data_IF_399527720901
#
_entry.id   IF_399527720901
#
_cell.length_a   1.000
_cell.length_b   1.000
_cell.length_c   1.000
_cell.angle_alpha   90.00
_cell.angle_beta   90.00
_cell.angle_gamma   90.00
#
_symmetry.space_group_name_H-M   'P 1'
#
loop_
_entity.id
_entity.type
_entity.pdbx_description
1 polymer ?
#
# COMPACT_ATOMS: atom_id res chain seq x y z
N UNK A 1 37.42 13.60 32.89
CA UNK A 1 37.98 12.87 32.04
C UNK A 1 37.49 11.62 31.82
N UNK A 2 37.56 10.89 33.42
CA UNK A 2 36.68 9.19 33.09
C UNK A 2 35.60 9.12 32.79
N UNK A 3 33.91 10.37 33.14
CA UNK A 3 33.24 10.50 32.66
C UNK A 3 33.08 10.32 31.48
N UNK A 4 33.94 11.35 30.38
CA UNK A 4 33.71 11.54 29.07
C UNK A 4 34.09 10.12 28.31
N UNK A 5 35.09 9.90 28.55
CA UNK A 5 35.20 8.41 28.29
C UNK A 5 34.17 7.27 28.59
N UNK A 6 33.69 7.03 29.91
CA UNK A 6 32.63 6.17 30.19
C UNK A 6 31.25 6.47 28.82
N UNK A 7 31.08 7.63 28.41
CA UNK A 7 30.15 8.42 27.69
C UNK A 7 30.18 8.15 26.62
N UNK A 8 31.45 8.10 25.81
CA UNK A 8 32.21 7.75 24.55
C UNK A 8 31.50 6.14 24.84
N UNK A 9 32.06 5.49 25.32
CA UNK A 9 32.28 4.07 25.18
C UNK A 9 30.69 3.16 25.14
N UNK A 10 29.64 4.14 25.51
CA UNK A 10 28.80 3.59 25.90
C UNK A 10 27.93 4.02 24.78
N UNK A 11 28.30 5.09 23.99
CA UNK A 11 27.59 5.55 22.46
C UNK A 11 28.19 5.15 21.36
N UNK A 12 29.37 4.89 22.00
CA UNK A 12 29.97 4.21 20.57
C UNK A 12 29.66 2.76 20.57
N UNK A 13 29.33 1.85 21.91
CA UNK A 13 29.13 0.85 21.62
C UNK A 13 27.59 0.52 21.19
N UNK A 14 26.57 1.40 21.41
CA UNK A 14 25.44 1.44 20.91
C UNK A 14 25.89 1.84 19.31
N UNK A 15 25.95 2.79 19.03
CA UNK A 15 26.40 3.25 17.35
C UNK A 15 26.94 1.89 16.70
N UNK A 16 28.22 1.23 17.57
CA UNK A 16 28.61 -0.25 16.49
C UNK A 16 27.48 -1.33 16.57
N UNK A 17 26.73 -1.46 17.67
CA UNK A 17 25.17 -2.52 17.53
C UNK A 17 24.57 -2.14 16.37
N UNK A 18 24.03 -0.54 16.47
CA UNK A 18 23.40 -0.28 15.25
C UNK A 18 23.65 -0.36 13.90
N UNK A 19 25.25 -0.21 13.79
CA UNK A 19 26.06 -0.50 12.09
C UNK A 19 25.90 -2.13 11.78
N UNK A 20 26.04 -2.92 12.93
CA UNK A 20 26.32 -4.28 13.05
C UNK A 20 24.90 -4.82 12.53
N UNK A 21 23.53 -4.18 13.04
CA UNK A 21 22.31 -4.51 12.55
C UNK A 21 21.95 -4.03 11.21
N UNK A 22 22.43 -2.89 10.68
CA UNK A 22 22.21 -1.94 9.80
C UNK A 22 23.14 -2.85 8.55
N UNK A 23 23.83 -3.67 8.74
CA UNK A 23 25.21 -4.30 8.07
C UNK A 23 25.44 -3.00 6.99
N UNK A 24 25.84 -2.07 7.51
CA UNK A 24 26.31 -0.73 7.31
C UNK A 24 28.06 -0.10 7.69
N UNK A 25 28.17 -0.60 6.43
CA UNK A 25 30.28 -0.73 6.71
C UNK A 25 30.92 1.20 6.51
N UNK A 26 29.72 1.42 5.62
CA UNK A 26 29.94 3.60 5.35
C UNK A 26 29.58 3.84 6.45
N UNK A 27 28.66 3.77 7.34
CA UNK A 27 28.40 4.16 8.82
C UNK A 27 29.91 4.16 9.75
N UNK A 28 30.49 4.02 9.45
CA UNK A 28 32.06 3.91 10.24
C UNK A 28 32.54 5.34 10.15
N UNK A 29 32.26 5.97 8.98
CA UNK A 29 33.11 7.38 8.58
C UNK A 29 32.40 8.31 9.88
N UNK A 30 31.25 8.06 10.43
CA UNK A 30 30.75 8.66 11.62
C UNK A 30 31.29 8.61 13.41
N UNK A 31 32.40 7.71 13.05
CA UNK A 31 32.82 7.58 14.34
C UNK A 31 33.84 8.25 15.01
N UNK A 32 34.65 8.81 14.08
CA UNK A 32 35.90 9.89 14.02
C UNK A 32 34.62 11.00 14.68
N UNK A 33 33.95 11.43 14.35
CA UNK A 33 32.89 12.68 14.93
C UNK A 33 32.32 12.51 16.44
N UNK A 34 31.75 11.25 16.44
CA UNK A 34 31.58 10.77 17.85
C UNK A 34 32.90 11.16 18.83
N UNK A 35 34.04 10.42 18.22
CA UNK A 35 35.47 10.78 19.27
C UNK A 35 35.85 12.17 19.72
N UNK A 36 35.56 12.79 18.35
CA UNK A 36 35.75 14.32 18.46
C UNK A 36 34.69 14.76 19.22
N UNK A 37 33.15 14.68 19.32
CA UNK A 37 32.23 15.23 20.32
C UNK A 37 32.40 15.23 21.99
N UNK A 38 32.99 13.75 22.11
CA UNK A 38 33.27 13.62 23.56
C UNK A 38 35.08 13.26 23.74
N UNK A 39 35.73 13.16 23.29
CA UNK A 39 37.24 13.00 23.34
C UNK A 39 37.95 14.19 22.67
N UNK A 40 38.17 14.54 21.34
CA UNK A 40 39.12 15.19 21.30
C UNK A 40 38.91 17.08 21.04
N UNK A 41 37.13 17.04 21.19
CA UNK A 41 36.47 18.55 21.05
C UNK A 41 37.03 19.77 20.11
N UNK A 42 38.10 18.84 19.46
CA UNK A 42 38.44 19.87 18.55
C UNK A 42 37.79 20.63 17.29
N UNK A 43 36.19 19.85 17.07
CA UNK A 43 35.71 21.13 16.22
C UNK A 43 34.81 21.02 17.45
N UNK A 44 34.58 22.84 17.22
CA UNK A 44 33.76 23.54 18.16
C UNK A 44 31.70 23.47 17.56
N UNK A 45 31.56 22.38 17.50
CA UNK A 45 30.13 21.78 17.36
C UNK A 45 28.83 23.02 18.00
N UNK A 46 29.60 23.51 19.15
CA UNK A 46 28.62 23.96 19.68
C UNK A 46 29.13 25.94 19.76
N UNK A 47 29.59 26.44 19.04
CA UNK A 47 30.48 27.78 18.91
C UNK A 47 29.33 28.96 19.68
N UNK A 48 28.20 28.52 18.75
CA UNK A 48 27.23 29.74 19.44
C UNK A 48 26.91 30.03 20.43
N UNK A 49 27.11 28.92 21.61
CA UNK A 49 27.07 28.97 23.00
C UNK A 49 28.02 30.00 23.16
N UNK A 50 29.31 30.36 22.60
CA UNK A 50 29.90 31.31 23.48
C UNK A 50 29.77 32.90 22.95
N UNK A 51 28.50 32.43 21.98
CA UNK A 51 28.00 34.33 21.07
C UNK A 51 27.05 34.72 22.41
N UNK A 52 27.02 36.10 22.21
CA UNK A 52 25.88 36.78 23.05
C UNK A 52 24.81 37.15 21.81
N UNK A 53 23.36 37.81 22.73
CA UNK A 53 22.42 38.39 22.27
C UNK A 53 21.87 37.18 21.22
N UNK A 54 21.46 38.26 19.95
CA UNK A 54 20.34 37.41 18.71
C UNK A 54 21.10 36.55 18.39
N UNK A 55 22.12 36.25 18.07
CA UNK A 55 23.23 35.36 17.44
C UNK A 55 22.96 34.02 18.38
N UNK A 56 22.94 33.92 19.39
CA UNK A 56 23.11 33.01 20.32
C UNK A 56 21.60 32.30 20.46
N UNK A 57 20.51 33.18 20.55
CA UNK A 57 19.18 32.88 20.22
C UNK A 57 18.63 32.59 19.27
N UNK A 58 18.65 32.88 17.94
CA UNK A 58 19.04 32.01 16.73
C UNK A 58 19.59 30.97 16.66
N UNK A 59 20.60 30.50 16.96
CA UNK A 59 21.54 29.42 17.07
C UNK A 59 20.74 28.44 17.62
N UNK A 60 20.24 28.34 19.05
CA UNK A 60 19.99 27.54 19.71
C UNK A 60 18.84 26.98 19.25
N UNK A 61 18.05 27.70 18.54
CA UNK A 61 16.58 27.19 17.62
C UNK A 61 16.98 26.43 16.16
N UNK A 62 18.30 27.22 15.91
CA UNK A 62 18.74 26.20 14.84
C UNK A 62 19.14 24.84 14.63
N UNK A 63 19.97 24.81 16.08
CA UNK A 63 20.44 23.61 16.64
C UNK A 63 19.35 22.69 17.25
N UNK A 64 18.46 23.10 17.84
CA UNK A 64 17.29 22.18 18.33
C UNK A 64 16.55 21.80 16.90
N UNK A 65 16.45 22.79 16.12
CA UNK A 65 15.87 21.81 14.87
C UNK A 65 16.27 20.73 14.08
N UNK A 66 17.41 21.33 13.94
CA UNK A 66 18.35 20.12 12.76
C UNK A 66 18.47 19.32 13.61
N UNK A 67 18.64 18.83 14.92
CA UNK A 67 18.85 17.58 15.65
C UNK A 67 17.51 17.11 15.94
N UNK A 68 16.48 17.96 15.78
CA UNK A 68 15.07 17.30 15.92
C UNK A 68 14.69 16.64 14.80
N UNK A 69 14.98 17.37 13.22
CA UNK A 69 14.80 16.67 11.94
C UNK A 69 15.71 15.27 11.31
N UNK A 70 17.00 15.48 12.60
CA UNK A 70 17.62 14.46 12.01
C UNK A 70 17.42 13.40 13.29
N UNK A 71 16.69 13.07 14.06
CA UNK A 71 16.21 12.16 14.90
C UNK A 71 14.86 11.65 14.49
N UNK A 72 14.06 12.73 13.86
CA UNK A 72 13.06 11.87 13.81
C UNK A 72 13.01 10.96 12.22
N UNK A 73 14.14 11.60 10.98
CA UNK A 73 14.37 11.28 9.96
C UNK A 73 15.02 9.80 10.73
N UNK A 74 15.84 9.36 11.03
CA UNK A 74 16.39 7.82 11.66
C UNK A 74 15.21 7.28 12.31
N UNK A 75 14.66 7.89 13.27
CA UNK A 75 13.34 7.20 14.28
C UNK A 75 12.18 6.51 12.55
N UNK A 76 11.95 7.45 12.07
CA UNK A 76 10.86 6.89 10.97
C UNK A 76 11.19 6.00 9.58
N UNK A 77 12.64 6.02 9.80
CA UNK A 77 13.45 5.05 8.77
C UNK A 77 13.69 4.13 9.44
N UNK A 78 14.18 3.83 10.46
CA UNK A 78 14.19 2.39 10.91
C UNK A 78 13.52 1.89 12.15
N UNK A 79 12.49 2.30 12.88
CA UNK A 79 11.54 2.52 14.41
C UNK A 79 9.89 2.55 13.91
N UNK A 80 9.90 3.56 13.72
CA UNK A 80 8.22 3.60 13.75
C UNK A 80 8.11 5.15 12.65
N UNK A 81 6.85 5.00 12.53
CA UNK A 81 6.00 6.04 11.75
C UNK A 81 4.58 6.34 11.93
N UNK A 82 3.99 7.31 12.01
CA UNK A 82 3.06 7.81 12.32
C UNK A 82 2.52 7.57 10.96
N UNK A 83 0.82 7.38 10.69
CA UNK A 83 0.06 7.28 9.32
C UNK A 83 -1.34 7.10 9.64
N UNK A 84 -1.90 8.36 9.37
CA UNK A 84 -3.91 8.85 9.03
C UNK A 84 -4.39 7.48 8.71
N UNK A 85 -5.29 6.77 8.27
CA UNK A 85 -6.31 6.60 7.73
C UNK A 85 -7.20 7.64 6.87
N UNK A 86 -6.97 7.43 5.90
CA UNK A 86 -7.86 8.32 5.15
C UNK A 86 -9.00 7.88 3.80
N UNK A 87 -9.39 6.45 4.26
CA UNK A 87 -10.34 5.95 3.77
C UNK A 87 -10.94 4.55 4.78
N UNK A 88 -11.92 4.50 3.85
CA UNK A 88 -13.33 3.37 4.80
C UNK A 88 -13.03 2.21 4.12
N UNK A 89 -11.24 2.11 3.35
CA UNK A 89 -11.40 0.28 2.68
C UNK A 89 -11.13 -0.48 3.92
N UNK A 90 -10.93 -0.39 5.08
CA UNK A 90 -11.09 -0.99 6.09
C UNK A 90 -11.83 -0.41 7.33
N UNK A 91 -12.76 -0.36 6.85
CA UNK A 91 -14.12 0.35 7.52
C UNK A 91 -14.37 -1.15 8.78
N UNK A 92 -14.72 -0.59 10.09
CA UNK A 92 -14.86 -1.43 11.34
C UNK A 92 -13.93 -1.30 11.58
N UNK A 93 -12.60 -2.06 11.32
CA UNK A 93 -11.17 -2.60 12.01
C UNK A 93 -10.79 -1.31 11.90
N UNK A 94 -9.92 -0.54 10.92
CA UNK A 94 -9.35 0.93 10.44
C UNK A 94 -10.43 1.93 10.75
N UNK A 95 -11.37 3.11 11.00
CA UNK A 95 -11.73 4.01 10.74
C UNK A 95 -11.09 5.25 10.17
N UNK A 96 -12.00 5.72 9.02
CA UNK A 96 -11.11 7.00 8.76
C UNK A 96 -10.90 8.13 9.78
N UNK A 97 -9.45 9.04 10.00
CA UNK A 97 -9.54 9.53 10.86
C UNK A 97 -8.74 9.00 11.90
N UNK A 98 -8.52 7.84 12.31
CA UNK A 98 -7.20 7.09 12.63
C UNK A 98 -5.79 7.26 12.35
N UNK A 99 -5.62 7.40 13.47
CA UNK A 99 -4.11 7.81 13.53
C UNK A 99 -3.18 6.22 14.18
N UNK A 100 -2.56 6.06 12.93
CA UNK A 100 -1.52 4.80 13.32
C UNK A 100 -0.28 4.80 14.01
N UNK A 101 0.41 4.54 14.97
CA UNK A 101 1.83 3.95 15.20
C UNK A 101 2.03 2.81 14.44
N UNK A 102 3.08 2.78 13.65
CA UNK A 102 3.81 1.97 12.53
C UNK A 102 4.93 1.67 12.66
N UNK A 103 5.23 0.34 13.19
CA UNK A 103 6.70 -0.25 13.65
C UNK A 103 7.07 -0.87 12.65
N UNK A 104 8.27 -0.51 12.14
CA UNK A 104 9.40 -0.99 11.16
C UNK A 104 9.85 -2.65 11.24
N UNK A 105 10.57 -2.53 12.91
CA UNK A 105 11.18 -3.13 13.34
C UNK A 105 10.39 -4.44 12.78
N UNK A 106 9.22 -4.51 13.16
CA UNK A 106 8.25 -5.74 13.21
C UNK A 106 8.52 -6.39 12.19
N UNK A 107 8.69 -6.05 10.37
CA UNK A 107 9.10 -6.93 9.12
C UNK A 107 10.62 -6.59 9.07
N UNK A 108 11.14 -5.42 10.03
CA UNK A 108 12.37 -5.51 9.33
C UNK A 108 12.23 -3.99 8.53
N UNK A 109 13.25 -3.10 8.91
CA UNK A 109 12.86 -1.75 7.91
C UNK A 109 13.66 -2.10 6.75
N UNK A 110 13.11 -1.16 6.02
CA UNK A 110 14.10 -1.16 4.67
C UNK A 110 14.83 -0.20 4.50
N UNK A 111 16.34 -0.16 4.22
CA UNK A 111 17.39 0.67 3.64
C UNK A 111 16.57 1.56 2.26
N UNK A 112 16.15 2.60 2.51
CA UNK A 112 16.39 3.88 1.13
C UNK A 112 16.52 3.90 0.11
N UNK A 113 15.89 3.72 -1.21
CA UNK A 113 16.30 3.49 -2.18
C UNK A 113 17.02 4.54 -2.96
N UNK A 114 16.61 5.99 -1.99
CA UNK A 114 16.44 7.13 -2.33
C UNK A 114 17.23 7.68 -1.87
N UNK A 115 18.24 7.19 -0.54
CA UNK A 115 18.56 7.86 0.80
C UNK A 115 18.67 9.76 0.60
N UNK A 116 18.68 10.31 -0.17
CA UNK A 116 18.89 11.78 -0.16
C UNK A 116 17.29 12.46 -0.51
N UNK A 117 16.77 12.59 0.90
CA UNK A 117 15.53 13.02 0.76
C UNK A 117 15.24 14.22 1.59
N UNK A 118 14.24 14.65 1.55
CA UNK A 118 13.62 15.95 2.94
C UNK A 118 13.07 15.08 3.61
N UNK A 119 13.37 15.71 4.99
CA UNK A 119 12.97 14.94 6.15
C UNK A 119 10.88 14.89 6.08
N UNK A 120 10.56 14.01 6.87
CA UNK A 120 9.04 14.46 6.47
C UNK A 120 8.61 14.94 5.61
N UNK A 121 8.60 14.34 4.47
CA UNK A 121 7.86 14.46 3.22
C UNK A 121 8.10 13.11 2.23
N UNK A 122 7.05 12.66 1.69
CA UNK A 122 6.82 11.18 1.17
C UNK A 122 7.34 11.46 -0.29
N UNK A 123 7.06 12.69 -0.85
CA UNK A 123 7.68 12.04 -2.69
C UNK A 123 7.78 14.00 -3.14
N UNK A 124 7.12 14.79 -2.70
CA UNK A 124 6.93 15.87 -3.32
C UNK A 124 6.76 16.95 -1.73
N UNK A 125 7.54 18.31 -1.90
CA UNK A 125 7.89 19.23 -0.99
C UNK A 125 6.21 20.21 -0.76
N UNK A 126 5.79 19.95 0.41
CA UNK A 126 4.77 21.44 0.74
C UNK A 126 5.35 22.43 -0.07
N UNK A 127 4.11 23.50 -0.32
CA UNK A 127 4.05 24.76 -0.84
C UNK A 127 4.47 25.15 -2.57
N UNK A 128 5.58 23.91 -2.98
CA UNK A 128 6.51 24.37 -3.70
C UNK A 128 6.49 23.76 -4.63
N UNK A 129 5.60 22.25 -4.70
CA UNK A 129 5.23 20.78 -5.63
C UNK A 129 6.19 20.21 -6.46
N UNK A 130 7.69 20.41 -5.57
CA UNK A 130 8.90 19.85 -6.56
C UNK A 130 8.69 18.30 -5.82
N UNK A 131 10.17 17.31 -6.74
CA UNK A 131 9.94 16.44 -5.93
C UNK A 131 11.10 16.74 -4.62
N UNK A 132 10.44 15.88 -3.46
CA UNK A 132 11.20 16.03 -2.28
C UNK A 132 12.36 15.10 -2.13
N UNK A 133 13.23 14.97 -2.93
CA UNK A 133 14.21 13.21 -2.91
C UNK A 133 15.03 13.62 -4.43
N UNK A 134 16.31 13.54 -4.29
CA UNK A 134 17.19 13.23 -5.21
C UNK A 134 17.15 11.52 -6.15
N UNK A 135 17.36 11.53 -6.88
CA UNK A 135 17.50 10.05 -7.70
C UNK A 135 18.21 9.57 -7.28
N UNK A 136 19.72 9.89 -7.43
CA UNK A 136 20.69 9.69 -7.22
C UNK A 136 21.38 10.00 -6.10
N UNK A 137 22.45 9.42 -5.20
CA UNK A 137 22.41 7.96 -5.45
C UNK A 137 21.11 6.85 -5.52
N UNK A 138 21.05 5.97 -6.13
CA UNK A 138 19.90 4.84 -5.87
C UNK A 138 20.58 3.55 -5.59
N UNK A 139 19.67 2.82 -4.36
CA UNK A 139 20.08 1.61 -3.81
C UNK A 139 19.33 0.65 -4.18
N UNK A 140 19.91 -0.55 -4.68
CA UNK A 140 18.96 -1.81 -4.55
C UNK A 140 18.37 -1.99 -3.05
N UNK A 141 17.20 -2.86 -3.20
CA UNK A 141 16.22 -3.32 -2.60
C UNK A 141 17.18 -3.91 -1.78
N UNK A 142 17.20 -3.85 -0.28
CA UNK A 142 17.90 -4.28 1.04
C UNK A 142 16.61 -3.86 2.64
N UNK A 143 16.28 -5.48 3.23
CA UNK A 143 15.85 -5.09 4.15
C UNK A 143 16.87 -5.67 5.52
N UNK A 144 16.83 -4.57 6.58
CA UNK A 144 17.47 -4.93 8.02
C UNK A 144 16.46 -6.40 8.43
N UNK A 145 17.50 -7.25 9.62
CA UNK A 145 16.12 -8.12 10.02
C UNK A 145 15.46 -7.65 11.26
N UNK A 146 14.24 -7.73 10.84
CA UNK A 146 13.02 -7.45 11.51
C UNK A 146 13.25 -8.78 12.94
N UNK A 147 11.47 -8.25 13.82
CA UNK A 147 11.46 -9.23 14.59
C UNK A 147 10.39 -10.76 14.57
N UNK A 148 9.63 -10.39 13.07
CA UNK A 148 9.24 -11.96 12.28
C UNK A 148 9.07 -11.05 10.70
N UNK A 149 8.15 -12.08 10.54
CA UNK A 149 7.87 -11.93 8.90
C UNK A 149 6.47 -11.31 8.88
N UNK A 150 5.37 -11.13 7.67
CA UNK A 150 4.24 -10.80 7.56
C UNK A 150 3.10 -12.09 7.76
N UNK A 151 2.10 -12.12 8.51
CA UNK A 151 1.48 -12.94 9.30
C UNK A 151 -0.11 -12.65 8.60
N UNK A 152 -0.71 -14.17 7.81
CA UNK A 152 -2.18 -14.29 7.76
C UNK A 152 -2.86 -13.35 8.28
N UNK A 153 -3.64 -12.33 7.93
CA UNK A 153 -4.62 -11.25 8.71
C UNK A 153 -4.04 -10.72 9.53
N UNK A 154 -2.72 -10.20 9.32
CA UNK A 154 -1.73 -8.74 10.10
C UNK A 154 -2.69 -7.74 8.98
N UNK A 155 -2.91 -6.93 9.42
CA UNK A 155 -3.00 -5.58 8.70
C UNK A 155 -1.40 -4.54 8.55
N UNK A 156 -1.13 -4.67 7.19
CA UNK A 156 -0.10 -3.87 7.28
C UNK A 156 0.11 -2.93 6.42
N UNK A 157 1.12 -2.37 6.58
CA UNK A 157 0.99 -0.66 5.85
C UNK A 157 2.51 -1.09 4.70
N UNK A 158 2.13 -0.78 3.28
CA UNK A 158 3.07 -0.51 2.30
C UNK A 158 2.88 0.02 1.03
N UNK A 159 4.26 0.34 0.39
CA UNK A 159 3.72 1.43 -0.96
C UNK A 159 2.86 0.99 -2.10
N UNK A 160 2.34 1.49 -2.30
CA UNK A 160 1.15 1.22 -3.68
C UNK A 160 1.81 0.46 -5.02
N UNK A 161 1.81 -0.55 -4.99
CA UNK A 161 2.53 -1.10 -5.98
C UNK A 161 2.02 -0.94 -7.83
N UNK A 162 0.74 -0.46 -7.86
CA UNK A 162 0.73 -0.23 -9.00
C UNK A 162 1.02 1.57 -9.19
N UNK A 163 1.53 2.08 -8.17
CA UNK A 163 2.16 3.29 -8.50
C UNK A 163 3.77 3.89 -8.88
N UNK A 164 3.92 2.98 -9.59
CA UNK A 164 5.40 3.06 -10.33
C UNK A 164 5.50 3.94 -11.53
N UNK A 165 4.00 4.48 -12.39
CA UNK A 165 4.03 5.06 -13.15
C UNK A 165 3.05 5.80 -12.84
N UNK A 166 2.67 7.00 -13.13
CA UNK A 166 1.36 7.96 -12.91
C UNK A 166 1.79 9.23 -13.82
N UNK A 167 0.42 9.95 -14.02
CA UNK A 167 0.29 11.47 -14.70
C UNK A 167 0.21 12.51 -13.94
N UNK A 168 1.37 13.68 -13.93
CA UNK A 168 1.57 14.83 -13.37
C UNK A 168 0.56 15.36 -13.03
N UNK A 169 -0.85 15.73 -12.96
CA UNK A 169 -1.81 16.29 -13.30
C UNK A 169 -2.69 15.93 -11.77
N UNK A 170 -2.74 16.91 -10.81
CA UNK A 170 -2.80 16.57 -9.53
C UNK A 170 -4.31 15.38 -9.49
N UNK A 171 -5.48 15.94 -10.25
CA UNK A 171 -6.54 15.86 -10.39
C UNK A 171 -6.15 14.07 -10.44
N UNK A 172 -5.73 13.18 -11.37
CA UNK A 172 -5.34 12.29 -11.76
C UNK A 172 -4.37 11.04 -10.73
N UNK A 173 -3.48 12.00 -9.94
CA UNK A 173 -1.96 11.56 -9.30
C UNK A 173 -2.44 10.31 -8.12
N UNK A 174 -3.90 10.66 -8.23
CA UNK A 174 -4.58 9.14 -6.90
C UNK A 174 -5.18 7.97 -7.80
N UNK A 175 -5.09 8.39 -9.41
CA UNK A 175 -5.71 7.09 -9.68
C UNK A 175 -4.27 6.23 -9.94
N UNK A 176 -5.21 4.59 -10.65
CA UNK A 176 -4.24 3.99 -10.86
C UNK A 176 -4.20 3.88 -12.80
N UNK A 177 -2.66 4.35 -13.04
CA UNK A 177 -2.35 4.29 -14.16
C UNK A 177 -2.77 3.51 -15.04
N UNK A 178 -2.39 2.28 -14.93
CA UNK A 178 -2.58 0.94 -15.54
C UNK A 178 -4.22 0.59 -16.32
N UNK A 179 -4.88 0.87 -14.84
CA UNK A 179 -6.67 0.90 -15.31
C UNK A 179 -7.17 2.35 -16.17
N UNK A 180 -6.22 3.36 -15.60
CA UNK A 180 -6.66 4.49 -16.64
C UNK A 180 -6.08 3.98 -18.01
N UNK A 181 -5.18 3.66 -18.09
CA UNK A 181 -4.62 3.24 -19.98
C UNK A 181 -5.75 2.05 -20.35
N UNK A 182 -6.02 1.52 -19.54
CA UNK A 182 -6.68 0.31 -19.97
C UNK A 182 -8.11 0.95 -20.40
N UNK A 183 -8.62 1.63 -19.34
CA UNK A 183 -9.90 2.04 -19.60
C UNK A 183 -10.53 3.29 -20.48
N UNK A 184 -9.59 4.01 -21.12
CA UNK A 184 -9.50 4.89 -22.02
C UNK A 184 -8.99 4.21 -23.15
N UNK A 185 -8.05 3.12 -23.48
CA UNK A 185 -8.16 2.23 -24.50
C UNK A 185 -9.07 1.37 -25.22
N UNK A 186 -9.61 0.73 -24.39
CA UNK A 186 -10.64 -0.04 -24.41
C UNK A 186 -12.30 0.72 -24.65
N UNK A 187 -12.13 1.79 -24.34
CA UNK A 187 -13.41 2.81 -24.40
C UNK A 187 -12.98 3.32 -26.43
N UNK A 188 -11.94 3.99 -26.50
CA UNK A 188 -11.46 3.99 -27.65
C UNK A 188 -11.73 3.04 -29.06
N UNK A 189 -11.75 1.46 -28.66
CA UNK A 189 -11.70 0.82 -29.52
C UNK A 189 -12.86 0.64 -29.35
N UNK A 190 -14.07 0.36 -28.52
CA UNK A 190 -15.23 0.74 -28.83
C UNK A 190 -15.77 1.55 -29.77
N UNK A 191 -15.45 2.64 -29.59
CA UNK A 191 -15.67 3.86 -30.35
C UNK A 191 -15.13 3.97 -31.59
N UNK A 192 -14.24 3.64 -31.93
CA UNK A 192 -13.87 2.98 -33.66
C UNK A 192 -14.41 1.66 -33.91
N UNK A 193 -15.34 0.79 -33.45
CA UNK A 193 -15.37 -0.12 -34.07
C UNK A 193 -14.56 -1.61 -34.05
N UNK A 194 -13.81 -1.45 -33.20
CA UNK A 194 -12.49 -2.40 -33.21
C UNK A 194 -12.41 -3.22 -31.87
N UNK A 195 -13.63 -3.24 -31.13
CA UNK A 195 -13.99 -4.70 -29.70
C UNK A 195 -14.01 -6.05 -30.41
N UNK A 196 -13.89 -6.56 -29.78
CA UNK A 196 -13.89 -7.88 -30.41
C UNK A 196 -14.13 -9.13 -29.25
N UNK A 197 -14.88 -9.84 -29.53
CA UNK A 197 -15.30 -10.81 -28.49
C UNK A 197 -14.34 -11.75 -27.85
N UNK A 198 -13.59 -11.23 -26.72
CA UNK A 198 -12.12 -11.71 -26.47
C UNK A 198 -12.73 -13.15 -25.68
N UNK A 199 -13.28 -13.58 -25.42
CA UNK A 199 -13.95 -14.81 -25.24
C UNK A 199 -13.87 -16.27 -25.79
N UNK A 200 -13.59 -15.40 -26.96
CA UNK A 200 -13.95 -16.14 -28.19
C UNK A 200 -12.40 -16.59 -28.88
N UNK A 201 -11.33 -16.06 -28.62
CA UNK A 201 -9.99 -15.99 -28.12
C UNK A 201 -9.30 -16.62 -27.65
N UNK A 202 -7.94 -17.41 -28.07
CA UNK A 202 -7.17 -18.02 -27.72
C UNK A 202 -6.00 -16.94 -26.79
N UNK A 203 -5.24 -17.19 -26.02
CA UNK A 203 -4.59 -16.97 -25.27
C UNK A 203 -3.49 -15.92 -26.19
N UNK A 204 -2.68 -15.87 -26.58
CA UNK A 204 -1.89 -15.23 -28.23
C UNK A 204 -2.90 -14.21 -28.80
N UNK A 205 -3.58 -14.37 -29.11
CA UNK A 205 -4.84 -13.73 -29.70
C UNK A 205 -5.22 -12.84 -28.40
N UNK A 206 -5.75 -13.04 -27.33
CA UNK A 206 -6.33 -12.07 -26.31
C UNK A 206 -4.68 -11.10 -25.63
N UNK A 207 -3.75 -11.62 -25.89
CA UNK A 207 -2.37 -10.70 -25.68
C UNK A 207 -2.29 -9.58 -26.59
N UNK A 208 -2.48 -10.01 -27.92
CA UNK A 208 -2.20 -9.04 -29.07
C UNK A 208 -3.15 -8.31 -28.93
N UNK A 209 -4.53 -8.13 -28.89
CA UNK A 209 -5.71 -7.35 -28.31
C UNK A 209 -5.60 -6.73 -27.02
N UNK A 210 -5.44 -7.09 -26.37
CA UNK A 210 -5.22 -6.25 -25.12
C UNK A 210 -3.76 -5.39 -24.96
N UNK A 211 -2.75 -5.88 -26.19
CA UNK A 211 -1.28 -4.79 -26.25
C UNK A 211 -2.30 -3.81 -26.83
N UNK A 212 -3.06 -4.21 -27.88
CA UNK A 212 -3.27 -3.15 -28.63
C UNK A 212 -4.44 -2.43 -27.57
N UNK A 213 -4.99 -2.33 -26.57
CA UNK A 213 -5.91 -1.47 -26.02
C UNK A 213 -4.71 -0.79 -24.99
N UNK A 214 -3.60 -1.06 -24.42
CA UNK A 214 -2.82 -0.67 -24.22
C UNK A 214 -1.85 0.47 -24.66
N UNK A 215 -1.62 0.41 -25.76
CA UNK A 215 -1.17 1.06 -26.69
C UNK A 215 -2.04 1.83 -27.15
N UNK A 216 -3.18 1.98 -27.21
CA UNK A 216 -4.18 2.93 -27.99
C UNK A 216 -4.32 3.85 -26.41
N UNK A 217 -4.90 3.24 -25.07
CA UNK A 217 -4.75 4.03 -23.90
C UNK A 217 -3.30 5.00 -23.59
N UNK A 218 -2.42 4.14 -23.99
CA UNK A 218 -1.30 5.19 -23.54
C UNK A 218 -0.84 6.29 -24.26
N UNK A 219 -1.00 5.95 -25.95
CA UNK A 219 -0.95 7.14 -27.00
C UNK A 219 -1.93 8.52 -26.60
N UNK A 220 -3.42 7.89 -26.40
CA UNK A 220 -4.39 9.06 -25.96
C UNK A 220 -3.89 10.21 -24.65
N UNK A 221 -3.17 9.52 -23.80
CA UNK A 221 -3.03 9.73 -22.72
C UNK A 221 -1.37 11.05 -22.74
N UNK A 222 -0.49 10.37 -23.95
CA UNK A 222 0.64 10.77 -24.06
C UNK A 222 0.24 11.81 -24.96
N UNK A 223 -0.98 12.07 -26.00
CA UNK A 223 -1.12 13.04 -27.02
C UNK A 223 -1.77 14.24 -26.49
N UNK A 224 -2.11 13.96 -25.01
CA UNK A 224 -2.77 15.19 -24.31
C UNK A 224 -2.10 15.86 -22.64
N UNK A 225 -0.94 16.50 -22.80
CA UNK A 225 -0.18 16.80 -21.41
C UNK A 225 -0.66 17.99 -21.41
N UNK A 226 -2.08 18.48 -21.63
CA UNK A 226 -2.65 19.86 -21.52
C UNK A 226 -3.60 19.23 -20.48
N UNK A 227 -3.52 17.88 -20.43
CA UNK A 227 -4.99 17.33 -19.85
C UNK A 227 -4.32 16.03 -18.48
N UNK A 228 -3.60 15.36 -18.78
CA UNK A 228 -3.18 14.45 -17.89
C UNK A 228 -1.38 15.05 -17.29
N UNK A 229 -0.67 16.14 -18.21
CA UNK A 229 0.42 16.60 -17.73
C UNK A 229 1.97 15.45 -18.33
N UNK A 230 2.85 15.76 -17.37
CA UNK A 230 4.06 14.63 -18.41
C UNK A 230 3.36 13.16 -17.36
N UNK A 231 3.93 12.02 -17.98
CA UNK A 231 3.89 10.71 -17.48
C UNK A 231 5.63 10.47 -16.76
N UNK A 232 5.31 10.80 -15.38
CA UNK A 232 6.32 10.31 -14.46
C UNK A 232 6.17 8.83 -13.96
N UNK A 233 8.12 8.53 -13.16
CA UNK A 233 8.04 7.53 -12.50
C UNK A 233 8.31 7.71 -10.90
N UNK A 234 7.78 6.82 -10.06
CA UNK A 234 8.89 7.13 -8.60
C UNK A 234 9.14 5.59 -8.17
N UNK A 235 9.93 5.76 -7.73
CA UNK A 235 10.78 5.26 -6.86
C UNK A 235 10.04 4.23 -5.99
N UNK A 236 9.97 2.81 -5.43
CA UNK A 236 8.80 2.01 -4.40
C UNK A 236 8.99 2.91 -3.33
N UNK A 237 10.29 3.60 -2.85
CA UNK A 237 10.20 4.19 -1.34
C UNK A 237 9.46 5.27 -1.84
N UNK A 238 8.76 5.86 -2.52
CA UNK A 238 8.50 7.51 -3.10
C UNK A 238 7.06 7.13 -2.99
N UNK A 239 6.32 5.80 -3.54
CA UNK A 239 5.28 5.80 -4.03
C UNK A 239 4.09 5.78 -2.52
N UNK A 240 2.29 6.23 -3.08
CA UNK A 240 1.94 6.32 -2.15
C UNK A 240 1.67 5.12 -1.26
N UNK A 241 1.84 4.89 0.64
CA UNK A 241 1.66 4.03 1.06
C UNK A 241 -0.15 3.94 1.39
N UNK A 242 -0.56 2.60 1.11
CA UNK A 242 -1.78 1.73 0.93
C UNK A 242 -1.75 0.92 3.21
N UNK A 243 -3.13 0.89 2.68
CA UNK A 243 -2.58 -0.02 4.02
C UNK A 243 -4.40 -1.31 4.18
N UNK A 244 -3.64 -2.52 4.02
CA UNK A 244 -4.71 -3.36 3.86
C UNK A 244 -3.80 -4.35 4.54
N UNK A 245 -5.56 -5.53 4.84
CA UNK A 245 -5.02 -7.19 5.64
C UNK A 245 -4.57 -7.97 4.60
N UNK A 246 -3.68 -8.81 5.13
CA UNK A 246 -2.91 -9.70 4.51
C UNK A 246 -3.93 -11.09 4.16
N UNK A 247 -4.12 -11.40 3.00
CA UNK A 247 -5.41 -12.75 3.03
C UNK A 247 -4.59 -13.59 2.28
N UNK A 248 -3.56 -13.58 1.87
CA UNK A 248 -2.78 -14.97 1.00
C UNK A 248 -1.28 -14.53 1.42
N UNK A 249 -0.20 -15.39 1.76
CA UNK A 249 1.16 -15.61 2.09
C UNK A 249 2.02 -16.21 0.70
N UNK A 250 2.94 -15.92 0.54
CA UNK A 250 3.97 -16.43 -0.67
C UNK A 250 4.04 -18.06 -0.09
N UNK A 251 3.78 -18.81 -1.36
CA UNK A 251 3.61 -20.15 -1.63
C UNK A 251 2.23 -20.48 -1.79
N UNK A 252 1.20 -19.62 -1.14
CA UNK A 252 -0.13 -20.17 -0.97
C UNK A 252 -0.75 -20.07 -2.24
N UNK A 253 -1.88 -20.65 -2.66
CA UNK A 253 -2.98 -20.41 -3.76
C UNK A 253 -4.14 -20.17 -3.21
N UNK A 254 -4.08 -18.89 -3.79
CA UNK A 254 -5.64 -18.42 -3.27
C UNK A 254 -6.77 -18.53 -4.12
N UNK A 255 -7.85 -18.84 -3.38
CA UNK A 255 -9.24 -18.24 -4.26
C UNK A 255 -10.60 -17.72 -3.61
N UNK A 256 -11.15 -17.23 -4.37
CA UNK A 256 -12.35 -16.79 -3.70
C UNK A 256 -13.81 -17.42 -4.58
N UNK A 257 -14.40 -17.97 -3.36
CA UNK A 257 -15.54 -18.36 -4.18
C UNK A 257 -16.72 -17.71 -3.07
N UNK A 258 -17.85 -17.36 -3.84
CA UNK A 258 -18.90 -16.56 -2.92
C UNK A 258 -18.11 -15.86 -2.01
N UNK A 259 -17.56 -15.05 -2.14
CA UNK A 259 -16.72 -13.96 -1.26
C UNK A 259 -16.16 -14.41 0.08
N UNK A 260 -15.92 -16.05 0.31
CA UNK A 260 -15.25 -16.62 1.23
C UNK A 260 -13.63 -16.92 0.24
N UNK A 261 -13.07 -16.43 1.24
CA UNK A 261 -11.15 -16.19 0.63
C UNK A 261 -11.00 -18.04 1.05
N UNK A 262 -10.38 -18.62 0.09
CA UNK A 262 -9.92 -19.76 0.31
C UNK A 262 -8.38 -20.05 0.05
N UNK A 263 -7.72 -20.55 1.04
CA UNK A 263 -5.95 -21.19 0.86
C UNK A 263 -5.72 -22.16 1.02
N UNK A 264 -4.81 -22.61 0.03
CA UNK A 264 -4.88 -24.01 -0.85
C UNK A 264 -5.75 -24.80 -0.37
N UNK A 265 -7.23 -24.59 -0.78
CA UNK A 265 -8.36 -24.55 -0.97
C UNK A 265 -8.97 -25.16 0.68
N UNK A 266 -8.52 -24.68 1.85
CA UNK A 266 -9.26 -24.48 2.65
C UNK A 266 -9.85 -22.92 3.13
N UNK A 267 -10.92 -22.86 3.65
CA UNK A 267 -11.28 -21.31 3.93
C UNK A 267 -10.85 -20.84 4.81
N UNK A 268 -10.56 -19.81 4.71
CA UNK A 268 -9.85 -18.49 5.85
C UNK A 268 -10.98 -18.10 6.55
N UNK A 269 -10.68 -18.17 8.05
CA UNK A 269 -11.30 -17.71 8.77
C UNK A 269 -11.40 -16.14 8.66
N UNK A 270 -12.69 -15.36 8.39
CA UNK A 270 -12.76 -13.62 8.05
C UNK A 270 -12.18 -13.00 9.56
N UNK A 271 -12.01 -11.74 9.74
CA UNK A 271 -12.15 -11.21 11.02
C UNK A 271 -14.04 -10.96 10.85
N UNK A 272 -14.29 -11.14 11.97
CA UNK A 272 -15.49 -10.41 12.26
C UNK A 272 -15.96 -8.79 11.91
N UNK A 273 -15.14 -8.56 11.61
CA UNK A 273 -15.29 -6.63 10.87
C UNK A 273 -15.01 -6.27 9.30
N UNK A 274 -14.88 -7.85 8.98
CA UNK A 274 -14.98 -7.93 7.00
C UNK A 274 -16.86 -7.52 7.24
N UNK A 275 -16.58 -6.39 5.93
CA UNK A 275 -18.09 -6.44 5.26
C UNK A 275 -18.05 -6.28 3.99
N UNK A 276 -19.28 -6.55 3.72
CA UNK A 276 -19.83 -6.59 2.10
C UNK A 276 -20.87 -5.75 1.92
N UNK A 277 -21.38 -5.11 0.82
CA UNK A 277 -22.42 -4.11 0.38
C UNK A 277 -24.06 -5.45 0.37
N UNK A 278 -24.90 -4.61 0.80
CA UNK A 278 -26.41 -5.41 0.41
C UNK A 278 -27.60 -4.44 -0.32
N UNK A 279 -28.06 -4.84 -1.22
CA UNK A 279 -29.23 -3.81 -1.66
C UNK A 279 -30.29 -4.37 -0.21
N UNK A 280 -30.95 -3.35 0.15
CA UNK A 280 -31.50 -3.15 1.44
C UNK A 280 -33.25 -2.74 0.97
N UNK A 281 -34.12 -3.02 1.49
CA UNK A 281 -35.66 -2.30 1.07
C UNK A 281 -36.14 -2.15 2.71
N UNK A 282 -36.38 -1.09 3.22
CA UNK A 282 -36.99 -0.57 4.41
C UNK A 282 -38.22 -0.12 3.91
N UNK A 283 -39.26 -0.55 4.84
CA UNK A 283 -40.72 -0.59 5.35
C UNK A 283 -40.89 1.12 5.95
N UNK A 284 -39.65 1.87 6.45
CA UNK A 284 -39.74 2.97 6.88
C UNK A 284 -38.67 3.63 6.99
N UNK A 285 -37.91 5.00 7.82
CA UNK A 285 -36.97 5.49 7.98
C UNK A 285 -36.03 4.57 8.93
N UNK A 286 -34.81 4.70 8.52
CA UNK A 286 -33.32 3.45 9.63
C UNK A 286 -33.68 4.14 11.12
N UNK A 287 -33.82 3.56 12.15
CA UNK A 287 -33.35 4.12 13.40
C UNK A 287 -32.15 4.27 13.69
N UNK A 288 -32.10 5.62 14.02
CA UNK A 288 -30.46 6.32 14.63
C UNK A 288 -30.19 5.45 15.77
N UNK A 289 -30.94 5.23 16.74
CA UNK A 289 -30.61 4.17 17.57
C UNK A 289 -30.14 2.45 17.40
N UNK A 290 -30.82 2.11 16.36
CA UNK A 290 -30.34 1.25 15.91
C UNK A 290 -29.22 0.94 15.06
N UNK A 291 -28.54 1.93 14.10
CA UNK A 291 -27.08 2.49 13.25
C UNK A 291 -26.57 2.31 14.19
N UNK A 292 -26.09 3.13 15.46
CA UNK A 292 -25.15 3.06 16.75
C UNK A 292 -24.98 1.54 17.21
N UNK A 293 -25.76 0.96 17.20
CA UNK A 293 -25.90 -0.42 18.12
C UNK A 293 -25.69 -1.46 17.09
N UNK A 294 -25.46 -1.23 15.82
CA UNK A 294 -24.69 -1.65 14.25
C UNK A 294 -23.69 -1.63 13.94
N UNK A 295 -23.22 -0.29 14.98
CA UNK A 295 -21.82 0.58 14.17
C UNK A 295 -22.16 0.78 12.57
N UNK A 296 -23.40 1.43 12.32
CA UNK A 296 -23.73 1.82 10.67
C UNK A 296 -23.37 3.03 10.84
N UNK A 297 -22.56 3.43 10.39
CA UNK A 297 -21.49 5.01 10.06
C UNK A 297 -22.56 6.13 9.27
N UNK A 298 -22.49 7.45 9.51
CA UNK A 298 -23.52 7.86 8.54
C UNK A 298 -22.92 7.97 7.24
N UNK A 299 -21.52 7.88 6.89
CA UNK A 299 -21.08 7.62 5.42
C UNK A 299 -22.14 6.18 4.96
N UNK A 300 -22.25 5.16 5.83
CA UNK A 300 -23.08 4.12 5.62
C UNK A 300 -24.62 4.28 4.87
N UNK A 301 -25.23 5.21 5.82
CA UNK A 301 -26.65 6.01 5.83
C UNK A 301 -26.34 7.02 4.40
N UNK A 302 -25.56 7.26 4.48
CA UNK A 302 -25.80 8.27 2.99
C UNK A 302 -25.87 7.67 2.35
N UNK A 303 -24.83 6.42 1.62
CA UNK A 303 -24.60 5.50 0.65
C UNK A 303 -26.31 4.88 0.41
N UNK A 304 -26.72 4.37 1.42
CA UNK A 304 -28.08 3.82 1.39
C UNK A 304 -29.30 4.91 0.94
N UNK A 305 -29.12 5.94 1.31
CA UNK A 305 -30.38 6.64 1.01
C UNK A 305 -30.26 7.26 -0.78
N UNK A 306 -29.21 7.15 -1.16
CA UNK A 306 -28.60 7.55 -2.44
C UNK A 306 -28.99 6.22 -3.25
N UNK A 307 -28.56 5.17 -2.82
CA UNK A 307 -28.41 3.99 -3.69
C UNK A 307 -29.62 2.40 -3.32
N UNK A 308 -30.13 2.43 -2.40
CA UNK A 308 -30.60 1.72 -1.64
C UNK A 308 -29.58 0.25 -1.31
N UNK A 309 -28.10 0.57 -1.35
CA UNK A 309 -27.11 -0.04 -0.98
C UNK A 309 -26.49 -0.26 0.58
N UNK A 310 -26.36 -0.59 0.97
CA UNK A 310 -25.31 -0.60 2.71
C UNK A 310 -24.36 -1.63 2.75
N UNK A 311 -23.09 -1.22 2.94
CA UNK A 311 -21.95 -1.94 3.31
C UNK A 311 -22.31 -2.55 5.15
N UNK A 312 -22.43 -3.95 5.40
CA UNK A 312 -23.01 -4.26 6.45
C UNK A 312 -21.74 -5.76 7.09
N UNK A 313 -21.28 -5.46 8.31
CA UNK A 313 -20.67 -6.40 8.85
C UNK A 313 -21.90 -7.95 8.99
N UNK A 314 -21.25 -8.96 8.97
CA UNK A 314 -22.27 -10.05 8.96
C UNK A 314 -22.93 -10.28 10.00
N UNK A 315 -22.12 -9.37 11.25
CA UNK A 315 -23.00 -9.32 12.66
C UNK A 315 -24.46 -8.00 12.42
N UNK A 316 -24.19 -7.61 11.50
CA UNK A 316 -25.49 -6.25 11.12
C UNK A 316 -26.41 -6.97 9.83
N UNK A 317 -25.83 -7.72 9.40
CA UNK A 317 -26.73 -8.13 8.21
C UNK A 317 -28.08 -8.99 8.87
N UNK A 318 -26.77 -9.73 9.68
CA UNK A 318 -28.13 -11.60 10.24
C UNK A 318 -29.06 -10.42 11.37
N UNK A 319 -28.90 -9.48 11.87
CA UNK A 319 -29.58 -8.49 12.80
C UNK A 319 -30.67 -7.49 12.12
N UNK A 320 -30.50 -7.29 10.68
CA UNK A 320 -31.37 -6.40 9.85
C UNK A 320 -32.37 -7.46 9.19
N UNK A 321 -31.66 -8.70 9.34
CA UNK A 321 -32.31 -9.78 8.09
C UNK A 321 -33.42 -10.76 9.18
N UNK A 322 -33.24 -10.20 10.58
CA UNK A 322 -33.76 -10.69 11.43
C UNK A 322 -35.46 -9.86 11.87
N UNK A 323 -34.49 -8.67 11.31
CA UNK A 323 -36.15 -7.67 11.50
C UNK A 323 -36.92 -7.38 10.85
N UNK A 324 -37.98 -8.06 10.48
CA UNK A 324 -38.64 -8.37 9.51
C UNK A 324 -39.84 -6.94 9.83
N UNK A 325 -39.44 -6.27 10.66
CA UNK A 325 -40.65 -4.69 11.01
C UNK A 325 -39.84 -3.90 10.44
N UNK A 326 -38.79 -3.34 10.34
CA UNK A 326 -38.03 -2.72 9.43
C UNK A 326 -37.74 -3.15 8.26
N UNK A 327 -37.23 -4.15 7.77
CA UNK A 327 -36.20 -4.71 6.83
C UNK A 327 -37.58 -5.54 5.67
N UNK A 328 -37.68 -4.55 4.61
CA UNK A 328 -38.71 -5.85 3.60
C UNK A 328 -38.08 -6.86 3.23
N UNK A 329 -36.84 -6.27 2.55
CA UNK A 329 -35.89 -7.26 2.03
C UNK A 329 -34.19 -7.06 1.84
N UNK A 330 -33.62 -7.94 2.01
CA UNK A 330 -31.82 -7.70 2.22
C UNK A 330 -31.50 -8.77 1.13
N UNK A 331 -30.70 -8.44 0.50
CA UNK A 331 -29.63 -9.61 -0.61
C UNK A 331 -28.55 -8.86 -0.77
N UNK A 332 -27.83 -9.34 -1.20
CA UNK A 332 -26.28 -9.72 -1.27
C UNK A 332 -25.96 -8.74 -2.68
N UNK A 333 -25.11 -7.12 -2.45
CA UNK A 333 -25.12 -6.08 -4.14
C UNK A 333 -24.17 -7.49 -4.85
N UNK A 334 -24.14 -7.78 -5.58
CA UNK A 334 -23.96 -8.65 -6.82
C UNK A 334 -23.06 -7.69 -7.93
N UNK A 335 -23.87 -6.51 -8.24
CA UNK A 335 -24.00 -5.74 -9.66
C UNK A 335 -22.75 -4.82 -9.73
N UNK A 336 -22.47 -4.60 -8.01
CA UNK A 336 -21.35 -3.56 -7.90
C UNK A 336 -19.87 -4.25 -8.31
N UNK A 337 -19.39 -3.70 -9.90
CA UNK A 337 -18.55 -3.74 -10.28
C UNK A 337 -17.44 -2.62 -10.10
N UNK A 338 -16.48 -2.41 -9.06
CA UNK A 338 -15.34 -1.28 -9.03
C UNK A 338 -14.67 -1.65 -9.81
N UNK A 339 -14.36 -0.91 -11.11
CA UNK A 339 -13.56 -0.92 -11.91
C UNK A 339 -13.47 -2.74 -12.48
N UNK A 340 -11.95 -2.69 -13.34
CA UNK A 340 -11.52 -3.78 -13.96
C UNK A 340 -10.77 -4.71 -12.97
N UNK A 341 -10.58 -5.84 -13.05
CA UNK A 341 -10.16 -7.09 -12.15
C UNK A 341 -8.70 -7.11 -12.46
N UNK A 342 -7.51 -7.36 -11.76
CA UNK A 342 -6.16 -8.21 -11.92
C UNK A 342 -6.36 -9.76 -12.52
N UNK A 343 -5.41 -9.98 -13.61
CA UNK A 343 -5.09 -9.11 -14.63
C UNK A 343 -5.47 -8.21 -16.12
N UNK A 344 -5.37 -7.14 -15.82
CA UNK A 344 -5.88 -6.55 -17.29
C UNK A 344 -5.64 -7.14 -18.49
N UNK A 345 -5.03 -7.58 -18.51
CA UNK A 345 -4.34 -7.88 -19.30
C UNK A 345 -5.02 -9.80 -20.41
N UNK A 346 -5.78 -10.21 -19.67
CA UNK A 346 -5.99 -11.09 -19.94
C UNK A 346 -7.87 -11.44 -19.56
N UNK A 347 -8.92 -12.08 -20.64
CA UNK A 347 -10.28 -12.28 -19.85
C UNK A 347 -9.94 -13.61 -19.19
N UNK A 348 -10.27 -13.42 -17.93
CA UNK A 348 -10.41 -14.55 -16.77
C UNK A 348 -11.91 -14.95 -16.09
N UNK A 349 -12.98 -14.33 -17.04
CA UNK A 349 -14.34 -14.73 -16.35
C UNK A 349 -14.37 -14.04 -14.62
N UNK A 350 -13.13 -13.71 -14.11
CA UNK A 350 -13.51 -13.69 -12.58
C UNK A 350 -14.24 -12.41 -12.37
N UNK A 351 -14.72 -12.44 -10.95
CA UNK A 351 -15.61 -11.43 -10.18
C UNK A 351 -14.45 -10.92 -8.85
N UNK A 352 -14.91 -10.13 -8.15
CA UNK A 352 -14.86 -9.83 -7.09
C UNK A 352 -15.09 -11.03 -5.86
N UNK A 353 -15.97 -11.30 -5.87
CA UNK A 353 -16.89 -12.46 -5.21
C UNK A 353 -16.45 -13.75 -5.65
N UNK A 354 -15.85 -14.12 -7.06
CA UNK A 354 -15.61 -15.37 -7.47
C UNK A 354 -14.32 -15.09 -8.60
N UNK A 355 -12.89 -15.13 -7.20
CA UNK A 355 -11.78 -14.75 -8.07
C UNK A 355 -10.83 -16.01 -7.66
N UNK A 356 -9.79 -16.00 -8.94
CA UNK A 356 -8.65 -17.41 -8.98
C UNK A 356 -9.17 -18.38 -9.38
N UNK A 357 -8.38 -19.94 -9.11
CA UNK A 357 -7.40 -19.53 -8.56
C UNK A 357 -6.37 -18.75 -9.13
N UNK A 358 -5.49 -18.67 -7.77
CA UNK A 358 -3.66 -17.56 -8.33
C UNK A 358 -2.84 -18.06 -6.99
N UNK A 359 -1.62 -18.82 -7.75
CA UNK A 359 -0.57 -19.14 -6.92
C UNK A 359 0.07 -17.78 -6.53
N UNK A 360 0.82 -17.48 -4.92
CA UNK A 360 0.97 -16.11 -4.71
C UNK A 360 2.54 -16.44 -4.71
N UNK A 361 2.91 -16.45 -5.62
CA UNK A 361 4.76 -16.53 -5.56
C UNK A 361 5.87 -16.32 -4.48
N UNK A 362 6.57 -17.26 -3.97
CA UNK A 362 7.60 -17.20 -2.99
C UNK A 362 8.78 -17.26 -3.61
N UNK A 363 9.88 -16.12 -3.00
CA UNK A 363 11.48 -16.38 -3.50
C UNK A 363 11.93 -17.85 -3.51
N UNK A 364 12.64 -17.62 -4.54
CA UNK A 364 13.44 -19.51 -4.84
C UNK A 364 12.30 -20.56 -5.53
N UNK A 365 11.17 -20.57 -5.13
CA UNK A 365 9.97 -21.18 -5.87
C UNK A 365 9.83 -20.92 -7.60
N UNK A 366 9.64 -21.61 -7.98
CA UNK A 366 9.29 -21.46 -9.51
C UNK A 366 7.96 -21.92 -9.96
N UNK A 367 7.30 -21.32 -11.29
CA UNK A 367 6.62 -21.71 -11.80
C UNK A 367 6.49 -22.04 -13.06
N UNK A 368 5.95 -22.82 -13.75
CA UNK A 368 5.63 -22.89 -15.40
C UNK A 368 5.43 -22.07 -15.67
N UNK A 369 5.42 -21.63 -16.76
CA UNK A 369 5.13 -20.16 -18.09
C UNK A 369 4.53 -20.90 -19.01
N UNK A 370 3.09 -20.39 -19.50
CA UNK A 370 2.38 -20.25 -19.97
C UNK A 370 1.42 -19.06 -20.81
N UNK A 371 1.29 -19.08 -21.71
CA UNK A 371 0.34 -17.48 -22.24
C UNK A 371 -0.85 -17.85 -21.55
N UNK A 372 -1.30 -18.75 -20.81
CA UNK A 372 -2.43 -18.57 -20.39
C UNK A 372 -2.18 -18.19 -18.74
N UNK A 373 -0.89 -18.63 -18.12
CA UNK A 373 -1.02 -18.19 -16.81
C UNK A 373 -0.05 -16.48 -16.61
N UNK A 374 1.04 -16.35 -17.98
CA UNK A 374 1.59 -15.02 -18.14
C UNK A 374 1.20 -14.10 -17.91
N UNK A 375 -0.43 -13.96 -17.94
CA UNK A 375 -1.02 -12.10 -17.63
C UNK A 375 -1.00 -12.01 -16.27
N UNK A 376 -0.76 -13.23 -15.57
CA UNK A 376 -0.99 -12.91 -13.87
C UNK A 376 0.17 -13.16 -13.63
N UNK A 377 1.46 -13.09 -14.04
CA UNK A 377 2.64 -13.47 -13.37
C UNK A 377 4.04 -12.04 -14.06
N UNK A 378 3.03 -11.61 -15.26
CA UNK A 378 4.15 -10.95 -16.23
C UNK A 378 4.47 -9.95 -15.12
N UNK A 379 3.85 -8.70 -14.67
CA UNK A 379 3.82 -7.68 -13.74
C UNK A 379 5.36 -8.04 -12.67
N UNK A 380 5.30 -9.22 -12.14
CA UNK A 380 5.76 -9.56 -11.23
C UNK A 380 7.39 -9.42 -11.88
N UNK A 381 7.10 -10.43 -13.24
CA UNK A 381 8.77 -10.44 -13.24
C UNK A 381 9.06 -9.78 -14.09
N UNK A 382 8.27 -8.88 -15.15
CA UNK A 382 8.76 -7.40 -15.14
C UNK A 382 9.35 -6.49 -14.75
N UNK A 383 8.25 -5.82 -14.19
CA UNK A 383 8.17 -4.33 -13.16
C UNK A 383 8.68 -4.71 -12.16
N UNK A 384 8.44 -5.78 -11.36
CA UNK A 384 8.80 -5.58 -9.69
C UNK A 384 10.77 -6.54 -9.69
N UNK A 385 10.53 -7.60 -10.66
CA UNK A 385 11.80 -8.40 -10.48
C UNK A 385 13.00 -7.72 -11.62
N UNK A 386 12.75 -6.78 -12.26
CA UNK A 386 13.42 -5.91 -13.33
C UNK A 386 13.63 -6.55 -14.63
N UNK A 387 12.99 -7.39 -15.13
CA UNK A 387 13.17 -8.36 -16.21
C UNK A 387 12.51 -8.33 -17.88
N UNK A 388 13.60 -8.14 -19.09
CA UNK A 388 12.87 -7.39 -20.36
C UNK A 388 12.32 -9.55 -20.65
N UNK A 389 10.91 -9.14 -20.39
CA UNK A 389 10.20 -10.41 -21.01
C UNK A 389 9.27 -9.95 -22.43
N UNK A 390 9.59 -11.13 -22.95
CA UNK A 390 8.86 -10.54 -24.73
C UNK A 390 7.81 -11.94 -24.65
N UNK A 391 7.26 -12.34 -25.60
CA UNK A 391 6.59 -13.25 -26.90
C UNK A 391 6.52 -13.33 -27.94
N UNK A 392 6.85 -13.86 -28.31
CA UNK A 392 6.84 -13.83 -29.98
C UNK A 392 5.69 -14.47 -30.71
N UNK A 393 5.45 -14.02 -32.10
CA UNK A 393 4.45 -14.43 -32.79
C UNK A 393 4.16 -15.49 -32.57
N UNK A 394 4.93 -16.47 -31.98
CA UNK A 394 4.56 -17.99 -31.79
C UNK A 394 4.02 -18.57 -31.03
N UNK A 395 4.07 -17.52 -30.18
CA UNK A 395 3.82 -17.62 -28.55
C UNK A 395 4.81 -18.41 -27.77
N UNK A 396 6.04 -17.95 -27.99
CA UNK A 396 7.01 -18.50 -27.28
C UNK A 396 7.80 -16.86 -26.19
N UNK A 397 7.72 -17.37 -24.93
CA UNK A 397 8.12 -16.76 -23.89
C UNK A 397 9.91 -16.45 -23.71
N UNK A 398 10.20 -15.24 -23.72
CA UNK A 398 11.27 -14.91 -23.75
C UNK A 398 11.71 -13.89 -22.25
N UNK A 399 12.55 -14.54 -22.07
CA UNK A 399 13.39 -13.55 -20.56
C UNK A 399 14.56 -13.39 -20.44
N UNK A 400 14.90 -11.78 -20.59
CA UNK A 400 16.14 -11.32 -20.42
C UNK A 400 17.07 -11.87 -21.78
N UNK A 401 16.43 -11.92 -23.31
CA UNK A 401 16.84 -12.73 -24.31
C UNK A 401 16.89 -14.12 -24.50
N UNK A 402 16.76 -15.16 -23.15
CA UNK A 402 16.29 -16.54 -23.71
C UNK A 402 15.01 -16.61 -23.52
N UNK A 403 14.27 -18.29 -24.26
CA UNK A 403 13.61 -18.72 -24.63
C UNK A 403 13.10 -19.36 -22.74
N UNK A 404 12.20 -19.32 -21.94
CA UNK A 404 11.62 -19.40 -20.67
C UNK A 404 10.62 -20.22 -20.99
N UNK A 405 10.28 -21.64 -20.29
CA UNK A 405 9.50 -22.09 -19.71
C UNK A 405 8.92 -22.14 -18.39
N UNK A 406 9.67 -21.70 -17.46
CA UNK A 406 9.65 -21.19 -16.14
C UNK A 406 10.15 -20.01 -15.84
N UNK A 407 9.60 -19.68 -14.51
CA UNK A 407 10.42 -18.72 -13.76
C UNK A 407 10.87 -18.89 -12.58
N UNK A 408 12.04 -18.29 -12.06
CA UNK A 408 12.48 -18.72 -10.57
C UNK A 408 12.29 -17.48 -9.98
N UNK A 409 11.18 -16.66 -8.89
CA UNK A 409 10.74 -15.54 -8.43
C UNK A 409 12.06 -15.25 -7.05
N UNK A 410 12.24 -14.25 -7.15
CA UNK A 410 13.54 -13.21 -6.48
C UNK A 410 12.66 -12.69 -5.02
N UNK A 411 11.71 -12.98 -4.87
CA UNK A 411 11.10 -11.55 -4.31
C UNK A 411 10.08 -12.65 -3.40
N UNK A 412 9.36 -12.91 -2.24
CA UNK A 412 8.33 -12.45 -1.85
C UNK A 412 6.89 -11.77 -1.99
N UNK A 413 5.86 -12.75 -2.46
CA UNK A 413 4.86 -11.56 -2.77
C UNK A 413 3.66 -11.80 -1.81
N UNK A 414 2.41 -10.72 -1.73
CA UNK A 414 1.53 -11.36 -0.35
C UNK A 414 0.49 -10.75 -1.30
N UNK A 415 -0.91 -11.53 -0.88
CA UNK A 415 -2.11 -10.94 -1.78
C UNK A 415 -3.01 -9.73 -0.25
N UNK A 416 -2.93 -8.83 -0.62
CA UNK A 416 -3.63 -8.14 0.46
C UNK A 416 -4.99 -7.28 -0.57
N UNK A 417 -6.09 -7.74 0.69
CA UNK A 417 -7.38 -7.37 0.65
C UNK A 417 -8.18 -6.31 1.74
N UNK A 418 -8.95 -5.48 1.41
CA UNK A 418 -9.68 -3.94 2.38
C UNK A 418 -11.11 -5.16 3.17
N UNK A 419 -10.77 -4.75 4.48
CA UNK A 419 -12.08 -5.49 4.84
C UNK A 419 -13.13 -4.88 4.65
N UNK A 420 -13.47 -3.83 4.18
CA UNK A 420 -14.56 -3.24 3.53
C UNK A 420 -14.47 -3.79 1.70
N UNK A 421 -15.01 -4.97 1.69
CA UNK A 421 -14.56 -6.05 0.57
C UNK A 421 -14.84 -5.71 -0.66
N UNK A 422 -16.63 -4.69 -0.45
CA UNK A 422 -17.14 -4.23 -1.87
C UNK A 422 -16.64 -2.70 -2.23
N UNK A 423 -15.92 -1.84 -1.25
CA UNK A 423 -15.63 -0.61 -1.29
C UNK A 423 -14.25 -0.45 -1.08
N UNK A 424 -12.91 -1.39 -1.80
CA UNK A 424 -11.47 -1.19 -1.53
C UNK A 424 -10.96 -1.91 -2.79
N UNK A 425 -10.39 -0.71 -3.29
CA UNK A 425 -9.31 -0.95 -4.27
C UNK A 425 -8.24 -1.89 -3.72
N UNK A 426 -7.84 -3.03 -3.86
CA UNK A 426 -7.12 -4.21 -3.40
C UNK A 426 -6.24 -4.37 -4.21
N UNK A 427 -5.81 -6.13 -4.02
CA UNK A 427 -4.64 -6.93 -4.55
C UNK A 427 -5.72 -7.85 -6.04
N UNK A 428 -7.27 -7.89 -6.05
CA UNK A 428 -8.18 -7.99 -7.07
C UNK A 428 -7.74 -6.90 -8.09
N UNK A 429 -7.33 -5.98 -7.97
CA UNK A 429 -7.67 -4.82 -8.80
C UNK A 429 -6.17 -4.83 -9.31
N UNK A 430 -4.64 -4.84 -8.60
CA UNK A 430 -3.47 -4.43 -8.94
C UNK A 430 -2.55 -5.46 -9.00
N UNK A 431 -3.15 -7.27 -7.94
CA UNK A 431 -2.34 -7.81 -8.11
C UNK A 431 -1.92 -7.62 -6.63
N UNK A 432 -0.34 -8.74 -7.02
CA UNK A 432 0.43 -8.74 -6.04
C UNK A 432 1.08 -7.71 -5.49
N UNK A 433 1.49 -7.73 -4.22
CA UNK A 433 2.30 -7.33 -3.32
C UNK A 433 3.53 -7.50 -2.86
N UNK A 434 4.96 -7.20 -3.87
CA UNK A 434 6.10 -7.52 -3.24
C UNK A 434 6.45 -7.24 -1.78
N UNK A 435 7.65 -8.07 -1.72
CA UNK A 435 8.47 -7.64 -0.56
C UNK A 435 9.06 -6.48 -0.20
N UNK A 436 9.51 -5.99 -1.12
CA UNK A 436 9.76 -5.11 -1.27
C UNK A 436 9.25 -3.31 -1.02
N UNK A 437 7.51 -3.73 -1.26
CA UNK A 437 6.44 -2.54 -1.25
C UNK A 437 6.23 -2.26 0.81
N UNK A 438 6.46 -3.78 1.52
CA UNK A 438 5.81 -3.68 2.67
C UNK A 438 7.08 -2.34 3.48
N UNK A 439 6.40 -1.58 4.07
CA UNK A 439 6.23 -0.69 5.22
C UNK A 439 6.96 -0.96 6.46
N UNK A 440 5.55 -1.64 7.23
CA UNK A 440 5.61 -2.05 8.53
C UNK A 440 4.04 -2.17 8.95
N UNK A 441 4.40 -2.78 10.60
CA UNK A 441 2.83 -3.39 11.14
C UNK A 441 2.38 -1.92 11.82
N UNK A 442 1.01 -1.46 11.88
CA UNK A 442 0.79 -1.16 12.85
C UNK A 442 0.06 -1.27 13.45
N UNK A 443 0.43 -0.98 15.01
CA UNK A 443 0.47 -1.36 16.36
C UNK A 443 -0.71 -1.14 17.51
N UNK A 444 -0.51 0.20 17.12
CA UNK A 444 -1.62 0.89 17.95
C UNK A 444 -2.05 2.19 17.50
N UNK A 445 -3.58 2.69 17.46
CA UNK A 445 -4.10 3.46 17.32
C UNK A 445 -3.54 4.62 18.84
N UNK A 446 -3.07 5.49 18.30
CA UNK A 446 -2.53 6.71 19.48
C UNK A 446 -3.46 7.94 19.82
N UNK A 447 -3.85 8.33 18.50
CA UNK A 447 -5.22 9.21 17.83
C UNK A 447 -6.28 9.05 17.00
N UNK A 448 -7.95 9.42 17.78
CA UNK A 448 -9.08 8.90 16.70
C UNK A 448 -10.01 10.21 16.36
N UNK A 449 -10.02 10.69 15.34
CA UNK A 449 -10.76 11.67 15.26
C UNK A 449 -11.58 11.85 13.98
N UNK A 450 -13.46 11.45 14.14
CA UNK A 450 -14.30 11.59 13.57
C UNK A 450 -13.79 12.79 12.24
N UNK A 451 -14.04 12.28 11.12
CA UNK A 451 -14.24 13.81 10.23
C UNK A 451 -15.89 14.42 9.85
N UNK A 452 -16.59 13.30 10.65
CA UNK A 452 -18.26 13.65 10.36
C UNK A 452 -18.10 14.84 11.58
N UNK A 453 -17.87 14.88 13.08
CA UNK A 453 -18.24 15.61 13.67
C UNK A 453 -16.31 16.14 14.12
N UNK A 454 -17.10 18.05 14.31
CA UNK A 454 -15.67 18.50 14.60
C UNK A 454 -15.53 18.84 15.23
N UNK A 455 -14.40 19.72 16.31
CA UNK A 455 -13.81 19.82 17.71
C UNK A 455 -13.41 18.27 18.34
N UNK A 456 -13.73 18.68 19.51
CA UNK A 456 -13.69 17.88 20.73
C UNK A 456 -14.69 16.59 20.87
N UNK A 457 -16.11 16.99 20.14
CA UNK A 457 -17.01 15.87 19.86
C UNK A 457 -16.60 14.54 18.72
N UNK A 458 -15.99 15.25 17.83
CA UNK A 458 -15.10 13.84 16.90
C UNK A 458 -13.78 13.12 18.01
N UNK A 459 -13.32 13.55 18.44
CA UNK A 459 -12.62 12.58 19.06
C UNK A 459 -13.02 10.99 19.92
N UNK A 460 -12.81 10.41 19.45
CA UNK A 460 -12.83 8.73 19.50
C UNK A 460 -11.99 8.19 20.82
N UNK A 461 -13.12 8.96 21.82
CA UNK A 461 -11.94 7.93 23.34
C UNK A 461 -11.96 6.70 23.31
N UNK A 462 -12.33 5.95 22.99
CA UNK A 462 -12.64 4.41 23.30
C UNK A 462 -11.66 3.79 22.25
N UNK A 463 -11.19 4.73 21.04
CA UNK A 463 -9.62 3.93 20.06
C UNK A 463 -8.54 4.32 20.43
N UNK A 464 -8.23 5.50 21.48
CA UNK A 464 -7.31 5.94 21.97
C UNK A 464 -6.50 4.94 22.46
N UNK A 465 -5.26 4.34 22.22
CA UNK A 465 -4.29 3.41 22.54
C UNK A 465 -5.24 2.00 22.23
N UNK A 466 -5.68 1.70 21.45
CA UNK A 466 -6.07 0.17 20.88
C UNK A 466 -5.62 -0.12 20.17
N UNK A 467 -5.14 -1.76 20.71
CA UNK A 467 -3.86 -2.19 20.27
C UNK A 467 -4.75 -2.83 18.66
N UNK A 468 -3.81 -2.68 17.44
CA UNK A 468 -4.31 -3.22 16.06
C UNK A 468 -5.00 -4.74 16.18
N UNK A 469 -4.11 -5.45 16.69
CA UNK A 469 -4.18 -6.67 16.55
C UNK A 469 -5.40 -7.32 17.27
N UNK A 470 -5.82 -6.65 18.61
CA UNK A 470 -7.25 -6.73 19.19
C UNK A 470 -8.18 -6.46 18.30
N UNK A 471 -8.35 -5.52 17.40
CA UNK A 471 -9.61 -5.33 16.68
C UNK A 471 -9.65 -6.61 15.60
N UNK A 472 -11.14 -7.55 15.95
CA UNK A 472 -11.40 -8.22 15.39
C UNK A 472 -12.33 -7.93 14.29
#
# INVERSE_FOLDING_TARGET
MKVQWAKFAVVLALYLLFLVWVESWLGLIVVPFIFDVYITKKIHWQWWKDEEGPVRFIMSWVDALVFALVAVYFINLFFFQNYVIPSSSLEKSLLTGDYLFVSKVSYGPRIPETPLTMPLTQHTMPLVNVKSYVEWPHWDYRRVKGLGNVKLNDIVVFNYPAGDTLVNEERYQANDYYQMVYSIGDQLMQQNGQEKDVRAMNPLQQRHYFEQVYATGRNYISSMPGEYGDIISRPTDRRENYVKRCVGLPGQTLQIKNRIVYLNGKANKEPDNVQYTYKMKLKGEFPIDLADELGITNEDLLMYNQSGVIPLTKKAYLALKANRNLVESISINTDATYGDLYPLNAYTGWTRDNYGPVWIPKKGESIALTLKNLPVYERCIKVYEGNDLKVDNAGRIFINGKQAKSYTFKLDYYWMMGDNRHNSADSRYWGFVPEDHIVGKPIFIWWSHSPDHPGFSGIRWNRLFTFVDNIK
#
